data_IF_782417939706
#
_entry.id   IF_782417939706
#
_cell.length_a   1.000
_cell.length_b   1.000
_cell.length_c   1.000
_cell.angle_alpha   90.00
_cell.angle_beta   90.00
_cell.angle_gamma   90.00
#
_symmetry.space_group_name_H-M   'P 1'
#
loop_
_entity.id
_entity.type
_entity.pdbx_description
1 polymer ?
#
# COMPACT_ATOMS: atom_id res chain seq x y z
N UNK A 1 37.24 53.52 1.25
CA UNK A 1 36.63 52.12 0.75
C UNK A 1 35.45 52.96 0.10
N UNK A 2 35.33 52.67 -0.98
CA UNK A 2 34.46 52.94 -1.52
C UNK A 2 33.00 52.55 -1.77
N UNK A 3 32.22 53.34 -1.26
CA UNK A 3 30.90 53.04 -1.47
C UNK A 3 30.40 51.65 -2.29
N UNK A 4 31.12 52.23 -3.59
CA UNK A 4 30.42 50.90 -4.84
C UNK A 4 30.95 49.35 -4.30
N UNK A 5 31.88 49.71 -3.95
CA UNK A 5 32.65 48.05 -3.57
C UNK A 5 31.41 47.35 -2.84
N UNK A 6 31.12 48.43 -1.48
CA UNK A 6 30.31 48.07 -0.34
C UNK A 6 28.94 47.35 -0.83
N UNK A 7 28.34 48.17 -2.10
CA UNK A 7 27.05 47.81 -2.44
C UNK A 7 27.23 46.30 -3.41
N UNK A 8 28.31 46.56 -4.52
CA UNK A 8 28.61 45.36 -5.20
C UNK A 8 28.51 44.09 -4.31
N UNK A 9 29.18 44.22 -2.82
CA UNK A 9 29.41 43.16 -1.96
C UNK A 9 28.21 42.67 -1.68
N UNK A 10 27.91 43.44 -0.80
CA UNK A 10 25.86 43.08 -1.18
C UNK A 10 25.01 42.82 -1.64
N UNK A 11 25.32 43.16 -2.86
CA UNK A 11 24.16 42.41 -4.15
C UNK A 11 24.74 41.13 -4.36
N UNK A 12 26.06 40.89 -4.20
CA UNK A 12 26.79 39.63 -4.59
C UNK A 12 26.49 38.87 -3.24
N UNK A 13 26.17 39.19 -2.03
CA UNK A 13 25.81 38.10 -0.79
C UNK A 13 24.27 38.01 -1.32
N UNK A 14 23.62 38.98 -1.88
CA UNK A 14 21.89 38.71 -1.73
C UNK A 14 21.87 37.45 -2.77
N UNK A 15 22.56 37.92 -4.37
CA UNK A 15 22.24 36.80 -4.92
C UNK A 15 22.42 35.48 -4.23
N UNK A 16 24.24 35.48 -3.76
CA UNK A 16 24.27 34.16 -3.23
C UNK A 16 23.13 33.19 -2.29
N UNK A 17 22.40 34.14 -1.71
CA UNK A 17 21.82 33.83 -0.35
C UNK A 17 20.23 33.28 -1.34
N UNK A 18 19.67 34.03 -2.36
CA UNK A 18 18.42 33.83 -3.18
C UNK A 18 19.28 32.29 -3.82
N UNK A 19 20.25 31.81 -4.30
CA UNK A 19 20.60 31.02 -5.43
C UNK A 19 20.96 29.67 -4.49
N UNK A 20 21.57 29.91 -2.64
CA UNK A 20 21.37 28.94 -1.78
C UNK A 20 19.81 28.60 -1.77
N UNK A 21 19.13 29.37 -1.70
CA UNK A 21 17.37 29.35 -0.99
C UNK A 21 17.17 28.17 -1.57
N UNK A 22 16.73 28.75 -3.08
CA UNK A 22 16.74 28.19 -4.27
C UNK A 22 16.55 26.63 -4.30
N UNK A 23 17.92 26.56 -3.82
CA UNK A 23 18.59 25.20 -4.63
C UNK A 23 18.17 24.02 -3.18
N UNK A 24 18.11 25.11 -2.17
CA UNK A 24 17.26 24.34 -0.81
C UNK A 24 15.72 23.68 -0.73
N UNK A 25 14.90 24.33 -1.39
CA UNK A 25 14.08 24.71 -1.90
C UNK A 25 13.49 23.45 -2.96
N UNK A 26 14.45 23.16 -3.84
CA UNK A 26 14.72 22.35 -5.13
C UNK A 26 14.88 21.03 -4.48
N UNK A 27 15.89 21.02 -3.38
CA UNK A 27 16.42 19.53 -3.12
C UNK A 27 15.25 19.36 -2.00
N UNK A 28 14.66 19.70 -1.07
CA UNK A 28 13.08 19.42 -0.73
C UNK A 28 12.10 19.30 -1.24
N UNK A 29 11.66 20.16 -2.58
CA UNK A 29 10.55 19.49 -3.51
C UNK A 29 11.07 18.26 -3.89
N UNK A 30 12.13 18.06 -4.49
CA UNK A 30 12.38 16.74 -5.12
C UNK A 30 12.32 15.66 -4.13
N UNK A 31 12.98 15.95 -2.71
CA UNK A 31 12.47 14.72 -1.62
C UNK A 31 11.14 14.45 -1.28
N UNK A 32 10.45 15.74 -1.44
CA UNK A 32 8.88 14.96 -1.55
C UNK A 32 8.12 14.89 -2.66
N UNK A 33 8.54 14.66 -3.99
CA UNK A 33 8.16 14.56 -5.10
C UNK A 33 8.53 12.75 -5.38
N UNK A 34 10.08 12.61 -4.76
CA UNK A 34 10.30 11.45 -4.73
C UNK A 34 9.64 10.19 -4.00
N UNK A 35 9.12 10.62 -2.45
CA UNK A 35 8.11 10.36 -1.75
C UNK A 35 6.63 9.68 -2.05
N UNK A 36 6.46 11.20 -2.55
CA UNK A 36 4.88 10.36 -3.35
C UNK A 36 5.10 9.53 -4.37
N UNK A 37 6.12 9.72 -5.16
CA UNK A 37 6.07 8.18 -5.85
C UNK A 37 6.11 6.96 -5.03
N UNK A 38 7.14 7.12 -4.53
CA UNK A 38 7.17 5.48 -3.46
C UNK A 38 5.88 5.25 -2.62
N UNK A 39 5.06 6.49 -2.09
CA UNK A 39 3.70 5.98 -1.49
C UNK A 39 2.29 5.70 -3.20
N UNK A 40 2.62 5.90 -3.86
CA UNK A 40 2.22 5.53 -5.09
C UNK A 40 2.59 3.79 -5.49
N UNK A 41 3.81 3.73 -5.46
CA UNK A 41 4.58 2.53 -5.76
C UNK A 41 4.01 1.47 -4.51
N UNK A 42 3.92 1.63 -3.30
CA UNK A 42 3.22 1.08 -2.31
C UNK A 42 2.01 0.33 -2.59
N UNK A 43 1.05 1.73 -2.52
CA UNK A 43 0.16 1.98 -3.10
C UNK A 43 -0.84 0.64 -4.19
N UNK A 44 0.00 0.87 -5.24
CA UNK A 44 0.18 -0.43 -6.00
C UNK A 44 0.26 -1.68 -5.79
N UNK A 45 0.97 -1.74 -4.99
CA UNK A 45 1.89 -3.40 -4.59
C UNK A 45 0.93 -3.30 -3.87
N UNK A 46 -0.11 -2.96 -2.94
CA UNK A 46 -1.11 -3.12 -2.05
C UNK A 46 -2.24 -3.64 -2.88
N UNK A 47 -2.31 -2.85 -3.65
CA UNK A 47 -3.51 -3.26 -4.14
C UNK A 47 -3.61 -4.48 -5.14
N UNK A 48 -2.49 -4.74 -5.89
CA UNK A 48 -2.37 -5.95 -6.69
C UNK A 48 -2.49 -7.14 -5.59
N UNK A 49 -2.08 -7.33 -4.01
CA UNK A 49 -1.72 -7.71 -2.98
C UNK A 49 -3.74 -7.75 -2.59
N UNK A 50 -4.36 -7.04 -2.58
CA UNK A 50 -5.74 -6.98 -2.27
C UNK A 50 -6.21 -8.09 -3.09
N UNK A 51 -5.84 -7.89 -4.05
CA UNK A 51 -6.69 -8.65 -6.18
C UNK A 51 -6.61 -9.55 -5.67
N UNK A 52 -5.21 -10.38 -5.61
CA UNK A 52 -5.06 -11.32 -5.40
C UNK A 52 -6.10 -12.32 -4.25
N UNK A 53 -6.73 -11.43 -2.76
CA UNK A 53 -7.25 -12.09 -1.70
C UNK A 53 -8.45 -12.28 -2.29
N UNK A 54 -9.37 -10.55 -2.83
CA UNK A 54 -10.89 -10.40 -3.81
C UNK A 54 -10.14 -11.67 -4.87
N UNK A 55 -9.46 -12.40 -4.76
CA UNK A 55 -10.04 -13.27 -6.16
C UNK A 55 -10.29 -15.43 -5.73
N UNK A 56 -9.31 -14.91 -4.05
CA UNK A 56 -9.91 -15.90 -3.37
C UNK A 56 -11.09 -16.19 -3.11
N UNK A 57 -11.82 -15.11 -3.28
CA UNK A 57 -13.39 -15.12 -2.65
C UNK A 57 -14.29 -15.36 -3.71
N UNK A 58 -13.77 -15.70 -5.11
CA UNK A 58 -14.09 -15.78 -6.58
C UNK A 58 -14.37 -17.40 -7.24
N UNK A 59 -13.16 -17.60 -6.02
CA UNK A 59 -12.27 -19.28 -6.39
C UNK A 59 -13.08 -19.62 -6.33
N UNK A 60 -13.68 -21.26 -6.94
CA UNK A 60 -14.24 -22.38 -6.52
C UNK A 60 -13.80 -23.25 -5.45
N UNK A 61 -12.16 -23.39 -5.52
CA UNK A 61 -11.64 -24.13 -4.36
C UNK A 61 -10.64 -23.04 -3.81
N UNK A 62 -10.72 -22.62 -2.80
CA UNK A 62 -9.12 -21.56 -2.14
C UNK A 62 -7.46 -22.03 -3.11
N UNK A 63 -6.73 -21.18 -3.36
CA UNK A 63 -5.66 -21.45 -3.70
C UNK A 63 -4.48 -20.97 -2.98
N UNK A 64 -3.87 -21.36 -2.90
CA UNK A 64 -2.65 -21.01 -1.78
C UNK A 64 -1.76 -20.18 -2.24
N UNK A 65 -0.86 -19.57 -1.70
CA UNK A 65 -0.04 -18.19 -1.99
C UNK A 65 0.16 -18.25 -3.19
N UNK A 66 -0.27 -17.14 -4.00
CA UNK A 66 -0.09 -17.27 -5.71
C UNK A 66 1.68 -16.16 -5.42
N UNK A 67 2.28 -16.71 -6.49
CA UNK A 67 3.82 -15.85 -6.58
C UNK A 67 3.70 -14.73 -6.45
N UNK A 68 2.56 -13.75 -7.56
CA UNK A 68 2.36 -12.27 -7.73
C UNK A 68 1.69 -11.58 -6.31
N UNK A 69 1.24 -12.52 -5.54
CA UNK A 69 0.80 -11.96 -3.94
C UNK A 69 2.25 -11.95 -3.45
N UNK A 70 2.90 -12.99 -3.30
CA UNK A 70 4.18 -12.90 -2.48
C UNK A 70 5.43 -11.01 -2.95
N UNK A 71 5.30 -11.30 -4.21
CA UNK A 71 5.88 -10.57 -4.71
C UNK A 71 5.53 -9.45 -4.35
N UNK A 72 4.35 -8.85 -4.75
CA UNK A 72 3.64 -7.91 -4.18
C UNK A 72 3.97 -7.12 -3.14
N UNK A 73 3.74 -8.16 -1.57
CA UNK A 73 3.72 -8.20 -0.47
C UNK A 73 5.40 -7.49 0.16
N UNK A 74 6.11 -8.44 -0.46
CA UNK A 74 7.84 -8.00 -0.32
C UNK A 74 8.02 -6.46 -0.78
N UNK A 75 7.73 -6.49 -2.04
CA UNK A 75 7.91 -4.91 -2.59
C UNK A 75 7.00 -4.27 -1.86
N UNK A 76 5.84 -4.50 -1.34
CA UNK A 76 5.24 -3.30 -0.23
C UNK A 76 6.09 -3.43 1.25
N UNK A 77 6.95 -4.39 1.39
CA UNK A 77 7.67 -4.57 2.92
C UNK A 77 8.93 -3.44 2.50
N UNK A 78 9.59 -3.73 1.26
CA UNK A 78 10.86 -2.96 1.00
C UNK A 78 10.72 -1.83 0.81
N UNK A 79 9.51 -1.01 -0.01
CA UNK A 79 9.02 0.31 0.37
C UNK A 79 9.30 0.98 1.20
N UNK A 80 8.20 0.19 2.11
CA UNK A 80 7.85 0.63 3.78
C UNK A 80 9.33 0.84 4.53
N UNK A 81 10.26 0.01 4.27
CA UNK A 81 11.17 -0.08 4.84
C UNK A 81 12.27 0.90 4.56
N UNK A 82 12.17 1.39 3.48
CA UNK A 82 13.00 2.46 2.98
C UNK A 82 12.60 3.80 3.16
N UNK A 83 11.68 4.09 2.86
CA UNK A 83 10.82 5.65 2.57
C UNK A 83 9.69 5.79 3.89
N UNK A 84 9.08 4.52 4.52
CA UNK A 84 7.49 4.71 5.24
C UNK A 84 8.05 3.97 6.65
N UNK A 85 9.36 4.52 7.16
CA UNK A 85 9.38 2.87 8.84
C UNK A 85 8.55 3.67 9.75
N UNK A 86 7.74 4.31 10.03
CA UNK A 86 6.48 4.96 10.90
C UNK A 86 5.18 3.79 10.71
N UNK A 87 5.29 3.42 9.36
CA UNK A 87 3.91 2.56 9.25
C UNK A 87 4.44 0.78 9.47
N UNK A 88 5.53 0.94 9.98
CA UNK A 88 5.71 -0.66 10.73
C UNK A 88 4.66 -1.36 11.38
N UNK A 89 3.80 -0.65 12.33
CA UNK A 89 3.06 -0.72 13.09
C UNK A 89 2.21 -1.86 12.43
N UNK A 90 1.35 -0.90 11.13
CA UNK A 90 0.51 -1.16 10.77
C UNK A 90 0.61 -2.50 9.86
N UNK A 91 1.61 -2.48 9.12
CA UNK A 91 2.41 -3.47 8.44
C UNK A 91 2.51 -4.63 9.17
N UNK A 92 2.62 -4.86 10.24
CA UNK A 92 2.88 -6.05 10.96
C UNK A 92 1.39 -6.32 11.54
N UNK A 93 0.41 -5.35 11.53
CA UNK A 93 -0.94 -5.89 11.69
C UNK A 93 -1.05 -6.83 10.55
N UNK A 94 -1.09 -6.09 9.05
CA UNK A 94 -1.39 -6.59 7.94
C UNK A 94 -0.84 -8.32 7.94
N UNK A 95 0.49 -8.29 7.60
CA UNK A 95 1.30 -9.51 7.70
C UNK A 95 0.86 -10.59 8.53
N UNK A 96 0.11 -9.96 10.00
CA UNK A 96 -0.62 -10.91 10.79
C UNK A 96 -1.41 -11.54 10.55
N UNK A 97 -2.52 -10.45 9.38
CA UNK A 97 -3.62 -10.89 9.32
C UNK A 97 -3.45 -11.91 7.80
N UNK A 98 -2.45 -11.36 7.40
CA UNK A 98 -2.00 -12.67 6.08
C UNK A 98 -1.91 -13.94 5.98
N UNK A 99 -0.73 -13.79 7.35
CA UNK A 99 -0.41 -15.25 7.48
C UNK A 99 -1.88 -16.33 8.09
N UNK A 100 -3.05 -15.68 8.66
CA UNK A 100 -4.22 -16.42 9.24
C UNK A 100 -4.54 -16.74 7.93
N UNK A 101 -5.40 -15.60 7.06
CA UNK A 101 -5.46 -16.20 5.71
C UNK A 101 -5.00 -17.06 4.78
N UNK A 102 -3.00 -17.35 4.86
CA UNK A 102 -2.12 -18.68 4.45
C UNK A 102 -2.87 -19.52 4.55
N UNK A 103 -2.73 -19.98 6.33
CA UNK A 103 -3.68 -21.19 7.03
C UNK A 103 -4.51 -21.61 7.04
N UNK A 104 -5.48 -19.95 7.09
CA UNK A 104 -6.88 -20.74 6.76
C UNK A 104 -7.20 -21.75 5.61
N UNK A 105 -6.30 -20.83 3.96
CA UNK A 105 -6.82 -21.50 2.51
C UNK A 105 -6.25 -22.39 2.54
N UNK A 106 -5.05 -22.51 3.16
CA UNK A 106 -4.17 -23.96 3.23
C UNK A 106 -4.97 -24.96 3.62
N UNK A 107 -5.83 -24.74 5.42
CA UNK A 107 -6.26 -25.54 5.73
C UNK A 107 -7.41 -26.04 4.74
N UNK A 108 -8.07 -25.00 4.08
CA UNK A 108 -9.28 -25.32 3.83
C UNK A 108 -8.90 -26.25 2.16
N UNK A 109 -7.91 -26.42 1.88
CA UNK A 109 -7.33 -26.70 0.13
C UNK A 109 -7.29 -28.40 0.79
N UNK A 110 -6.30 -28.17 1.83
CA UNK A 110 -6.74 -29.84 2.69
C UNK A 110 -7.68 -30.61 2.93
N UNK A 111 -8.77 -30.00 3.67
CA UNK A 111 -9.90 -30.47 3.65
C UNK A 111 -10.84 -30.82 2.42
N UNK A 112 -10.60 -29.44 1.47
CA UNK A 112 -11.53 -30.56 0.28
C UNK A 112 -10.85 -31.35 -0.56
N UNK A 113 -9.18 -31.95 -0.52
CA UNK A 113 -8.97 -32.97 -1.36
C UNK A 113 -9.30 -34.49 -0.59
N UNK A 114 -9.31 -34.12 1.45
CA UNK A 114 -9.70 -35.07 1.89
C UNK A 114 -11.19 -35.62 1.81
N UNK A 115 -11.64 -34.84 1.72
CA UNK A 115 -13.63 -35.09 2.31
C UNK A 115 -14.36 -33.64 2.26
N UNK A 116 -14.49 -33.60 0.65
CA UNK A 116 -15.17 -32.71 -0.35
C UNK A 116 -16.58 -32.76 0.68
N UNK A 117 -17.40 -33.40 0.64
CA UNK A 117 -18.56 -33.52 1.43
C UNK A 117 -18.85 -32.72 2.73
N UNK A 118 -17.80 -32.65 3.17
CA UNK A 118 -17.69 -32.20 5.23
C UNK A 118 -17.51 -30.95 4.70
N UNK A 119 -16.77 -30.64 3.59
CA UNK A 119 -16.04 -29.14 3.03
C UNK A 119 -17.17 -28.55 2.39
N UNK A 120 -18.27 -28.95 1.93
CA UNK A 120 -19.24 -28.07 1.54
C UNK A 120 -20.07 -27.43 2.60
N UNK A 121 -20.39 -28.25 3.58
CA UNK A 121 -21.05 -28.29 5.20
C UNK A 121 -20.44 -27.45 5.90
N UNK A 122 -19.14 -27.24 5.64
CA UNK A 122 -18.32 -26.53 6.51
C UNK A 122 -18.55 -24.81 6.20
N UNK A 123 -18.69 -23.90 7.18
CA UNK A 123 -18.79 -22.60 7.12
C UNK A 123 -17.54 -21.70 7.01
N UNK A 124 -16.93 -22.29 5.74
CA UNK A 124 -15.83 -21.83 5.36
C UNK A 124 -16.33 -20.10 4.57
N UNK A 125 -16.97 -19.80 3.95
CA UNK A 125 -17.26 -18.52 3.73
C UNK A 125 -17.34 -17.54 5.13
N UNK A 126 -18.38 -17.86 5.86
CA UNK A 126 -18.39 -17.26 7.08
C UNK A 126 -17.36 -16.63 7.87
N UNK A 127 -16.10 -17.75 8.05
CA UNK A 127 -14.68 -17.76 8.05
C UNK A 127 -13.70 -17.06 7.67
N UNK A 128 -14.04 -17.19 6.03
CA UNK A 128 -13.60 -16.16 4.83
C UNK A 128 -13.36 -14.69 5.57
N UNK A 129 -14.57 -14.75 5.23
CA UNK A 129 -15.58 -13.27 5.52
C UNK A 129 -14.93 -12.39 6.73
N UNK A 130 -14.55 -13.44 8.28
CA UNK A 130 -14.40 -12.70 9.20
C UNK A 130 -13.02 -12.14 8.57
N UNK A 131 -12.00 -12.88 8.49
CA UNK A 131 -10.74 -12.97 7.99
C UNK A 131 -10.74 -11.14 6.63
N UNK A 132 -11.07 -11.40 5.65
CA UNK A 132 -11.19 -10.49 4.77
C UNK A 132 -11.97 -9.29 5.56
N UNK A 133 -12.81 -9.04 6.73
CA UNK A 133 -12.93 -7.84 7.21
C UNK A 133 -11.31 -7.51 8.06
N UNK A 134 -10.74 -8.46 8.47
CA UNK A 134 -9.73 -7.83 9.60
C UNK A 134 -8.30 -7.62 8.67
N UNK A 135 -8.35 -7.95 7.58
CA UNK A 135 -7.51 -7.43 6.74
C UNK A 135 -7.67 -6.33 5.92
N UNK A 136 -8.88 -5.90 5.66
CA UNK A 136 -9.77 -4.43 5.16
C UNK A 136 -9.40 -3.45 6.29
N UNK A 137 -10.01 -4.11 7.68
CA UNK A 137 -8.90 -2.98 8.31
C UNK A 137 -7.83 -2.70 8.27
N UNK A 138 -6.98 -3.65 8.24
CA UNK A 138 -5.05 -3.54 8.56
C UNK A 138 -5.20 -2.57 7.42
N UNK A 139 -5.37 -3.51 6.20
CA UNK A 139 -4.84 -2.24 5.23
C UNK A 139 -5.38 -0.57 5.18
N UNK A 140 -6.71 -0.55 5.92
CA UNK A 140 -7.20 1.05 5.67
C UNK A 140 -7.02 1.60 6.68
N UNK A 141 -6.01 0.90 7.72
CA UNK A 141 -5.23 1.70 8.86
C UNK A 141 -3.98 2.06 8.23
N UNK A 142 -3.28 1.55 7.01
CA UNK A 142 -2.24 1.72 6.56
C UNK A 142 -2.51 2.77 5.65
N UNK A 143 -3.24 2.91 4.48
CA UNK A 143 -3.87 3.70 3.87
C UNK A 143 -3.65 5.19 4.28
N UNK A 144 -4.77 4.76 5.61
CA UNK A 144 -5.18 6.42 6.10
C UNK A 144 -3.85 6.92 6.60
N UNK A 145 -2.79 6.23 7.41
CA UNK A 145 -1.58 6.89 7.81
C UNK A 145 -0.63 7.08 6.85
N UNK A 146 -0.50 6.29 5.49
CA UNK A 146 0.14 6.73 4.50
C UNK A 146 -0.07 7.97 4.02
N UNK A 147 -1.68 8.16 3.58
CA UNK A 147 -2.19 9.26 3.38
C UNK A 147 -1.35 10.63 4.33
N UNK A 148 -1.92 10.66 5.65
CA UNK A 148 -1.54 11.87 6.64
C UNK A 148 0.57 11.72 6.59
N UNK A 149 1.51 10.90 6.29
CA UNK A 149 2.67 10.98 5.91
C UNK A 149 3.07 11.61 4.33
N UNK A 150 2.09 11.75 3.35
CA UNK A 150 2.35 12.01 2.06
C UNK A 150 1.84 13.47 2.22
N UNK A 151 0.66 13.67 2.38
CA UNK A 151 -0.40 14.81 2.32
C UNK A 151 -1.00 14.93 1.26
N UNK A 152 -1.14 13.79 0.31
CA UNK A 152 -1.43 13.71 -0.79
C UNK A 152 -3.02 12.71 -0.13
N UNK A 153 -4.25 13.27 -0.62
CA UNK A 153 -5.44 12.68 -0.25
C UNK A 153 -5.13 11.55 -1.39
N UNK A 154 -5.33 9.98 -1.16
CA UNK A 154 -4.96 9.06 -1.49
C UNK A 154 -6.60 8.75 -2.18
N UNK A 155 -7.24 9.32 -3.89
CA UNK A 155 -8.15 9.26 -4.26
C UNK A 155 -8.33 7.40 -4.44
N UNK A 156 -9.02 6.70 -3.53
CA UNK A 156 -9.12 5.20 -3.95
C UNK A 156 -10.28 5.41 -4.98
N UNK A 157 -9.71 5.02 -6.37
CA UNK A 157 -10.85 4.76 -7.06
C UNK A 157 -11.01 3.50 -7.26
N UNK A 158 -11.72 2.86 -6.81
CA UNK A 158 -12.30 2.01 -6.68
C UNK A 158 -14.02 2.70 -6.46
N UNK A 159 -14.49 2.97 -7.45
CA UNK A 159 -15.83 2.75 -7.65
C UNK A 159 -16.01 1.62 -8.47
N UNK A 160 -16.92 0.36 -8.16
CA UNK A 160 -16.81 -0.73 -8.80
C UNK A 160 -17.07 -0.91 -9.65
N UNK A 161 -17.23 -1.71 -10.91
CA UNK A 161 -17.68 -1.85 -12.31
C UNK A 161 -19.34 -2.01 -11.85
N UNK A 162 -20.46 -0.93 -12.18
CA UNK A 162 -21.65 -1.12 -12.28
C UNK A 162 -21.84 -2.48 -13.51
N UNK A 163 -22.02 -3.74 -13.23
CA UNK A 163 -22.90 -4.48 -14.05
C UNK A 163 -24.16 -3.77 -14.30
N UNK A 164 -23.88 -3.83 -15.53
CA UNK A 164 -25.47 -3.07 -16.21
C UNK A 164 -25.58 -4.40 -16.13
N UNK A 165 -26.91 -4.69 -15.17
CA UNK A 165 -28.08 -6.21 -15.40
C UNK A 165 -28.53 -6.02 -16.44
N UNK A 166 -27.88 -6.60 -17.76
CA UNK A 166 -29.01 -6.71 -19.11
C UNK A 166 -29.54 -8.08 -18.84
N UNK A 167 -30.32 -8.41 -18.35
CA UNK A 167 -31.15 -9.74 -18.62
C UNK A 167 -32.93 -9.50 -18.36
N UNK A 168 -33.55 -8.90 -18.72
CA UNK A 168 -35.12 -8.75 -18.67
C UNK A 168 -35.40 -9.87 -19.46
#
# INVERSE_FOLDING_TARGET
MDTTTYLAAWLIAALVAIGFLSWLLARYRRRQDLRRQHAQRLLQALQRYSDWICAQRLATVFQGEGAEAAEALDEACTIRLAWFPDLAGDMAELLAVHNRILHFLSTQQALWLRDPEHWLESEHDKRFLALWRQHRFALQALLSRLEQATSVRIETTQAPPRRQSTYA
#
